data_IF_593878460935
#
_entry.id   IF_593878460935
#
_cell.length_a   1.000
_cell.length_b   1.000
_cell.length_c   1.000
_cell.angle_alpha   90.00
_cell.angle_beta   90.00
_cell.angle_gamma   90.00
#
_symmetry.space_group_name_H-M   'P 1'
#
loop_
_entity.id
_entity.type
_entity.pdbx_description
1 polymer ?
#
# COMPACT_ATOMS: atom_id res chain seq x y z
N UNK A 1 22.22 -10.29 4.52
CA UNK A 1 21.80 -11.26 3.10
C UNK A 1 20.76 -12.00 2.98
N UNK A 2 19.65 -11.61 1.81
CA UNK A 2 18.40 -12.36 2.06
C UNK A 2 17.83 -13.76 1.53
N UNK A 3 17.34 -14.59 2.10
CA UNK A 3 17.00 -15.85 1.66
C UNK A 3 17.32 -15.91 0.12
N UNK A 4 16.78 -15.08 -0.69
CA UNK A 4 17.31 -15.23 -2.31
C UNK A 4 18.71 -15.03 -2.04
N UNK A 5 19.44 -14.56 -1.71
CA UNK A 5 21.06 -14.39 -2.14
C UNK A 5 21.80 -15.79 -1.62
N UNK A 6 20.92 -16.41 -0.78
CA UNK A 6 21.69 -17.42 -0.71
C UNK A 6 21.13 -19.07 -1.33
N UNK A 7 19.96 -18.71 -1.86
CA UNK A 7 19.63 -19.83 -2.89
C UNK A 7 20.57 -19.59 -4.40
N UNK A 8 20.86 -18.48 -4.74
CA UNK A 8 21.44 -17.91 -5.81
C UNK A 8 23.22 -18.07 -5.40
N UNK A 9 23.53 -17.87 -3.92
CA UNK A 9 24.91 -18.52 -3.99
C UNK A 9 24.87 -20.10 -4.29
N UNK A 10 24.30 -20.51 -3.45
CA UNK A 10 24.37 -22.18 -3.46
C UNK A 10 24.06 -22.89 -4.88
N UNK A 11 23.27 -22.14 -5.80
CA UNK A 11 23.19 -22.35 -7.19
C UNK A 11 24.53 -22.45 -7.85
N UNK A 12 25.12 -21.19 -7.74
CA UNK A 12 26.76 -20.83 -8.35
C UNK A 12 27.52 -21.76 -7.90
N UNK A 13 27.69 -22.29 -6.54
CA UNK A 13 28.32 -23.10 -5.77
C UNK A 13 28.03 -24.40 -6.59
N UNK A 14 26.99 -25.18 -7.01
CA UNK A 14 26.92 -26.08 -7.83
C UNK A 14 27.44 -26.09 -8.75
N UNK A 15 27.06 -24.82 -9.55
CA UNK A 15 27.48 -24.77 -11.57
C UNK A 15 28.74 -25.34 -11.42
N UNK A 16 29.54 -24.46 -10.05
CA UNK A 16 31.29 -24.56 -10.17
C UNK A 16 31.45 -26.10 -9.62
N UNK A 17 30.99 -26.48 -8.95
CA UNK A 17 31.33 -28.23 -8.94
C UNK A 17 31.32 -29.16 -10.32
N UNK A 18 30.10 -28.23 -10.69
CA UNK A 18 29.55 -29.66 -12.23
C UNK A 18 31.29 -29.00 -13.19
N UNK A 19 31.44 -27.59 -13.19
CA UNK A 19 32.37 -27.37 -14.75
C UNK A 19 33.60 -27.88 -13.78
N UNK A 20 34.16 -27.70 -12.72
CA UNK A 20 35.66 -28.56 -12.15
C UNK A 20 35.37 -29.80 -12.38
N UNK A 21 34.02 -30.38 -12.00
CA UNK A 21 34.07 -32.06 -12.56
C UNK A 21 34.39 -32.58 -13.98
N UNK A 22 33.77 -31.53 -15.11
CA UNK A 22 33.76 -31.87 -16.49
C UNK A 22 35.43 -31.47 -16.64
N UNK A 23 35.99 -30.21 -16.82
CA UNK A 23 37.33 -29.85 -16.37
C UNK A 23 37.96 -30.79 -16.29
N UNK A 24 37.96 -31.59 -14.77
CA UNK A 24 38.55 -32.69 -14.56
C UNK A 24 38.32 -34.23 -14.83
N UNK A 25 37.45 -34.41 -15.93
CA UNK A 25 37.57 -35.53 -16.63
C UNK A 25 38.11 -35.11 -18.08
N UNK A 26 37.94 -34.17 -18.07
CA UNK A 26 38.64 -33.67 -19.52
C UNK A 26 39.86 -34.23 -19.38
N UNK A 27 40.72 -33.22 -18.68
CA UNK A 27 42.30 -33.61 -18.53
C UNK A 27 42.52 -34.85 -18.04
N UNK A 28 41.61 -35.71 -17.47
CA UNK A 28 42.00 -37.14 -17.30
C UNK A 28 42.01 -38.10 -18.53
N UNK A 29 41.08 -37.41 -19.50
CA UNK A 29 40.74 -37.98 -20.52
C UNK A 29 42.42 -37.41 -21.44
N UNK A 30 42.42 -36.59 -21.92
CA UNK A 30 43.44 -35.85 -22.05
C UNK A 30 45.03 -37.29 -22.06
N UNK A 31 44.69 -37.45 -20.67
CA UNK A 31 46.16 -38.42 -20.12
C UNK A 31 45.95 -39.93 -20.79
N UNK A 32 44.67 -40.51 -20.86
CA UNK A 32 44.36 -41.57 -21.61
C UNK A 32 45.03 -41.23 -22.89
N UNK A 33 43.77 -40.63 -23.44
CA UNK A 33 44.45 -39.96 -24.65
C UNK A 33 46.10 -40.16 -25.56
N UNK A 34 46.41 -39.47 -24.53
CA UNK A 34 48.25 -39.42 -24.77
C UNK A 34 48.86 -40.66 -24.56
N UNK A 35 48.22 -41.44 -24.01
CA UNK A 35 48.76 -42.73 -24.05
C UNK A 35 48.48 -43.73 -25.04
N UNK A 36 47.28 -43.54 -25.40
CA UNK A 36 46.56 -44.06 -26.50
C UNK A 36 47.34 -43.75 -27.99
N UNK A 37 47.58 -42.30 -28.10
CA UNK A 37 48.22 -42.03 -29.08
C UNK A 37 50.01 -41.89 -29.25
N UNK A 38 50.41 -42.41 -28.22
CA UNK A 38 51.60 -42.63 -27.84
C UNK A 38 51.73 -44.26 -28.60
N UNK A 39 50.79 -45.24 -28.50
CA UNK A 39 50.98 -46.77 -28.82
C UNK A 39 50.84 -46.43 -29.99
N UNK A 40 49.72 -45.86 -31.00
CA UNK A 40 49.28 -46.11 -32.07
C UNK A 40 50.51 -46.08 -32.86
N UNK A 41 51.24 -44.37 -32.39
CA UNK A 41 52.33 -43.91 -32.86
C UNK A 41 53.70 -44.68 -33.06
N UNK A 42 53.69 -44.95 -31.55
CA UNK A 42 55.06 -46.35 -32.01
C UNK A 42 54.52 -47.19 -32.53
N UNK A 43 53.51 -47.86 -32.61
CA UNK A 43 53.20 -49.40 -33.52
C UNK A 43 53.32 -48.48 -34.98
N UNK A 44 52.31 -47.92 -35.73
CA UNK A 44 52.66 -47.59 -36.41
C UNK A 44 54.41 -47.03 -37.29
N UNK A 45 55.48 -46.61 -36.58
CA UNK A 45 56.65 -46.35 -36.43
C UNK A 45 57.27 -47.61 -36.71
N UNK A 46 56.81 -48.73 -35.60
CA UNK A 46 57.57 -49.94 -35.44
C UNK A 46 57.63 -51.26 -36.71
N UNK A 47 56.44 -50.66 -37.45
CA UNK A 47 55.76 -51.68 -38.81
C UNK A 47 56.42 -50.79 -40.14
N UNK A 48 56.34 -49.85 -39.94
CA UNK A 48 56.71 -48.92 -41.85
C UNK A 48 58.36 -47.97 -41.11
N UNK A 49 58.54 -47.81 -40.37
CA UNK A 49 59.55 -47.41 -40.27
C UNK A 49 59.70 -45.84 -40.76
N UNK A 50 58.63 -45.06 -40.74
CA UNK A 50 58.12 -43.79 -41.54
C UNK A 50 58.45 -42.98 -40.03
N UNK A 51 59.44 -42.10 -40.38
CA UNK A 51 60.28 -40.82 -39.31
C UNK A 51 58.97 -39.66 -39.06
N UNK A 52 58.27 -40.01 -39.66
CA UNK A 52 56.85 -39.00 -39.34
C UNK A 52 56.48 -39.58 -37.72
N UNK A 53 55.84 -40.67 -37.81
CA UNK A 53 55.54 -41.33 -36.24
C UNK A 53 56.46 -40.81 -35.40
N UNK A 54 57.55 -41.44 -35.42
CA UNK A 54 58.55 -40.88 -34.14
C UNK A 54 58.56 -39.35 -34.08
N UNK A 55 58.82 -38.52 -35.09
CA UNK A 55 58.48 -37.02 -34.69
C UNK A 55 57.40 -36.61 -34.00
N UNK A 56 55.79 -37.04 -34.55
CA UNK A 56 54.53 -37.26 -33.62
C UNK A 56 54.73 -37.84 -32.41
N UNK A 57 55.12 -38.81 -32.22
CA UNK A 57 55.38 -39.72 -30.98
C UNK A 57 56.43 -38.45 -29.53
N UNK A 58 57.32 -37.75 -30.27
CA UNK A 58 58.10 -37.10 -29.62
C UNK A 58 57.44 -35.59 -29.28
N UNK A 59 56.49 -35.29 -29.99
CA UNK A 59 55.84 -34.58 -29.61
C UNK A 59 54.33 -34.42 -28.71
N UNK A 60 54.09 -35.60 -28.69
CA UNK A 60 52.90 -35.84 -27.35
C UNK A 60 53.73 -36.33 -26.40
N UNK A 61 55.45 -36.58 -26.21
CA UNK A 61 55.35 -36.82 -24.66
C UNK A 61 55.95 -35.33 -24.53
N UNK A 62 56.63 -34.72 -25.32
CA UNK A 62 56.96 -32.93 -25.02
C UNK A 62 55.58 -31.98 -24.31
N UNK A 63 54.34 -32.64 -25.08
CA UNK A 63 53.36 -31.76 -24.70
C UNK A 63 52.58 -32.47 -23.04
N UNK A 64 52.58 -33.24 -23.37
CA UNK A 64 52.39 -34.30 -21.75
C UNK A 64 53.80 -33.61 -20.87
N UNK A 65 54.25 -33.52 -20.65
CA UNK A 65 56.05 -32.59 -20.03
C UNK A 65 55.50 -31.06 -19.59
N UNK A 66 54.56 -30.64 -20.81
CA UNK A 66 54.13 -29.51 -20.64
C UNK A 66 55.69 -28.92 -21.26
N UNK A 67 56.46 -28.94 -22.50
CA UNK A 67 57.64 -28.64 -22.85
C UNK A 67 57.30 -27.88 -24.04
N UNK A 68 56.26 -28.29 -24.71
CA UNK A 68 55.94 -27.43 -25.93
C UNK A 68 54.01 -27.11 -25.82
N UNK A 69 53.65 -26.15 -25.72
CA UNK A 69 52.27 -25.98 -26.08
C UNK A 69 51.17 -26.94 -26.27
N UNK A 70 49.88 -27.29 -25.56
CA UNK A 70 49.43 -28.17 -25.81
C UNK A 70 48.12 -27.57 -26.87
N UNK A 71 47.80 -28.14 -27.81
CA UNK A 71 46.61 -27.63 -28.66
C UNK A 71 45.41 -27.10 -27.82
N UNK A 72 44.56 -26.05 -28.57
CA UNK A 72 43.54 -25.91 -27.70
C UNK A 72 42.12 -27.29 -27.54
N UNK A 73 41.50 -27.40 -26.65
CA UNK A 73 40.61 -28.22 -26.57
C UNK A 73 41.14 -29.81 -26.43
N UNK A 74 42.11 -29.74 -26.56
CA UNK A 74 42.89 -31.09 -26.46
C UNK A 74 42.43 -32.44 -26.33
N UNK A 75 41.62 -31.84 -25.09
CA UNK A 75 40.52 -33.39 -25.03
C UNK A 75 39.65 -33.63 -26.04
N UNK A 76 39.44 -32.98 -27.21
CA UNK A 76 39.01 -33.10 -28.17
C UNK A 76 39.94 -34.27 -29.69
N UNK A 77 39.52 -34.91 -30.56
CA UNK A 77 40.13 -35.62 -31.44
C UNK A 77 41.23 -34.50 -31.64
N UNK A 78 42.65 -34.74 -31.94
CA UNK A 78 43.70 -34.23 -32.44
C UNK A 78 44.68 -35.06 -33.47
N UNK A 79 45.03 -35.69 -32.69
CA UNK A 79 45.87 -36.47 -33.41
C UNK A 79 45.62 -37.80 -34.64
N UNK A 80 44.51 -38.13 -34.94
CA UNK A 80 43.53 -38.39 -35.67
C UNK A 80 43.23 -37.38 -36.95
N UNK A 81 43.65 -36.57 -36.80
CA UNK A 81 43.44 -35.57 -37.87
C UNK A 81 45.16 -34.83 -38.23
N UNK A 82 45.92 -35.52 -37.74
CA UNK A 82 47.10 -35.09 -38.49
C UNK A 82 48.46 -36.15 -38.97
N UNK A 83 47.54 -36.12 -40.06
CA UNK A 83 48.00 -36.95 -41.42
C UNK A 83 49.54 -37.16 -41.62
N UNK A 84 50.15 -35.86 -41.43
CA UNK A 84 51.30 -35.54 -42.10
C UNK A 84 52.35 -34.37 -41.30
N UNK A 85 53.73 -34.92 -40.49
CA UNK A 85 54.46 -33.97 -39.48
C UNK A 85 54.01 -32.46 -39.78
N UNK A 86 53.88 -32.09 -38.92
CA UNK A 86 53.92 -30.37 -38.58
C UNK A 86 52.05 -29.75 -38.99
N UNK A 87 51.65 -30.41 -39.40
CA UNK A 87 49.82 -30.26 -39.37
C UNK A 87 49.61 -29.86 -38.25
N UNK A 88 48.74 -29.00 -37.65
CA UNK A 88 47.93 -28.36 -36.57
C UNK A 88 46.36 -28.07 -36.79
N UNK A 89 45.87 -28.95 -36.56
CA UNK A 89 44.17 -29.07 -36.48
C UNK A 89 43.88 -28.32 -36.18
N UNK A 90 44.25 -27.70 -34.94
CA UNK A 90 44.09 -27.01 -33.68
C UNK A 90 45.06 -25.72 -33.57
N UNK A 91 44.71 -24.80 -32.98
CA UNK A 91 45.66 -23.59 -32.35
C UNK A 91 46.52 -24.40 -31.27
N UNK A 92 47.68 -23.85 -31.02
CA UNK A 92 48.54 -23.80 -29.72
C UNK A 92 47.80 -22.84 -28.77
N UNK A 93 47.42 -24.04 -27.75
CA UNK A 93 47.05 -23.28 -26.46
C UNK A 93 47.93 -22.88 -25.24
N UNK A 94 47.59 -23.24 -24.16
CA UNK A 94 48.55 -22.74 -22.55
C UNK A 94 49.77 -23.76 -22.96
N UNK A 95 51.04 -24.01 -22.57
CA UNK A 95 52.21 -24.31 -22.34
C UNK A 95 51.83 -24.79 -20.49
N UNK A 96 51.45 -25.50 -20.17
CA UNK A 96 50.93 -26.32 -18.69
C UNK A 96 51.30 -27.52 -18.52
N UNK A 97 51.52 -28.40 -17.30
CA UNK A 97 51.69 -29.66 -17.20
C UNK A 97 50.63 -29.99 -16.63
N UNK A 98 50.39 -31.26 -17.49
CA UNK A 98 48.80 -31.60 -16.79
C UNK A 98 48.51 -32.34 -15.59
N UNK A 99 49.31 -32.46 -14.86
CA UNK A 99 48.82 -32.43 -13.50
C UNK A 99 48.97 -31.70 -12.90
N UNK A 100 49.36 -30.32 -13.18
CA UNK A 100 49.40 -28.84 -12.52
C UNK A 100 47.92 -28.82 -12.93
N UNK A 101 47.58 -28.58 -14.30
CA UNK A 101 46.10 -27.96 -14.14
C UNK A 101 44.91 -28.94 -13.71
N UNK A 102 45.17 -30.17 -13.53
CA UNK A 102 44.41 -30.93 -12.48
C UNK A 102 44.43 -30.34 -11.37
N UNK A 103 44.92 -29.73 -10.69
CA UNK A 103 45.53 -29.45 -9.52
C UNK A 103 44.77 -28.23 -9.57
N UNK A 104 44.98 -27.43 -10.40
CA UNK A 104 43.86 -25.94 -10.67
C UNK A 104 42.34 -26.32 -10.67
N UNK A 105 42.03 -27.47 -11.23
CA UNK A 105 40.56 -27.79 -11.37
C UNK A 105 40.19 -28.22 -10.10
N UNK A 106 40.93 -28.31 -9.21
CA UNK A 106 40.73 -28.32 -7.43
C UNK A 106 39.98 -29.96 -7.29
N UNK A 107 40.90 -30.74 -8.10
CA UNK A 107 40.91 -32.14 -7.31
C UNK A 107 41.22 -32.28 -6.00
N UNK A 108 41.58 -33.45 -5.31
CA UNK A 108 41.94 -33.63 -4.17
C UNK A 108 42.93 -34.67 -4.10
N UNK A 109 44.26 -34.33 -3.24
CA UNK A 109 45.25 -35.46 -2.76
C UNK A 109 45.15 -36.62 -3.29
N UNK A 110 43.88 -37.13 -2.93
CA UNK A 110 43.70 -38.71 -2.82
C UNK A 110 43.45 -38.81 -4.62
N UNK A 111 42.66 -37.98 -5.35
CA UNK A 111 42.59 -38.21 -6.84
C UNK A 111 43.64 -37.88 -7.53
N UNK A 112 44.82 -36.45 -6.76
CA UNK A 112 45.57 -36.95 -7.85
C UNK A 112 46.97 -37.92 -7.39
N UNK A 113 46.72 -38.80 -6.51
CA UNK A 113 47.76 -39.62 -6.51
C UNK A 113 47.35 -40.65 -7.03
N UNK A 114 45.84 -41.11 -7.89
CA UNK A 114 45.89 -41.85 -8.69
C UNK A 114 46.29 -41.27 -10.29
N UNK A 115 46.50 -40.27 -10.63
CA UNK A 115 46.60 -39.89 -12.00
C UNK A 115 47.74 -39.68 -12.32
N UNK A 116 49.00 -39.12 -10.73
CA UNK A 116 50.34 -39.26 -10.85
C UNK A 116 50.47 -40.58 -10.98
N UNK A 117 50.25 -41.52 -10.44
CA UNK A 117 50.00 -43.52 -10.62
C UNK A 117 50.24 -44.07 -11.98
N UNK A 118 49.40 -43.13 -12.71
CA UNK A 118 48.91 -43.49 -14.32
C UNK A 118 49.89 -42.68 -15.02
N UNK A 119 50.32 -41.67 -14.48
CA UNK A 119 51.22 -40.78 -15.31
C UNK A 119 52.97 -41.69 -15.05
N UNK A 120 53.05 -42.33 -14.21
CA UNK A 120 54.38 -43.22 -14.04
C UNK A 120 54.39 -44.04 -14.63
N UNK A 121 53.02 -45.13 -14.91
CA UNK A 121 52.82 -46.24 -15.43
C UNK A 121 52.80 -45.97 -17.04
N UNK A 122 52.62 -44.90 -18.08
CA UNK A 122 52.87 -44.33 -18.79
C UNK A 122 54.26 -44.27 -18.90
N UNK A 123 54.71 -43.60 -18.30
CA UNK A 123 56.65 -43.14 -18.49
C UNK A 123 57.15 -44.31 -18.77
N UNK A 124 57.08 -45.59 -17.70
CA UNK A 124 57.32 -47.30 -17.87
C UNK A 124 57.12 -47.87 -18.94
N UNK A 125 55.86 -47.70 -19.30
CA UNK A 125 55.54 -47.74 -21.08
C UNK A 125 56.53 -47.48 -22.44
N UNK A 126 56.36 -45.74 -22.11
CA UNK A 126 57.12 -45.27 -23.20
C UNK A 126 58.96 -45.73 -22.94
N UNK A 127 59.15 -46.33 -21.89
CA UNK A 127 60.67 -47.66 -22.54
C UNK A 127 60.31 -48.86 -23.22
N UNK A 128 59.25 -49.26 -23.64
CA UNK A 128 58.82 -50.66 -24.20
C UNK A 128 58.66 -50.29 -25.46
N UNK A 129 57.94 -49.22 -25.43
CA UNK A 129 57.86 -47.86 -27.01
C UNK A 129 59.16 -47.59 -27.42
N UNK A 130 59.80 -46.99 -26.68
CA UNK A 130 61.18 -46.50 -27.45
C UNK A 130 61.83 -47.73 -27.35
N UNK A 131 61.76 -49.26 -26.77
CA UNK A 131 62.78 -50.42 -27.17
C UNK A 131 62.27 -50.63 -28.26
N UNK A 132 61.24 -50.42 -29.10
CA UNK A 132 60.75 -50.76 -30.33
C UNK A 132 61.04 -49.94 -31.32
N UNK A 133 60.78 -48.93 -30.83
CA UNK A 133 61.01 -47.93 -31.94
C UNK A 133 62.46 -48.17 -32.46
N UNK A 134 63.59 -48.10 -31.17
CA UNK A 134 65.14 -47.95 -31.80
C UNK A 134 65.13 -49.45 -32.32
N UNK A 135 64.59 -50.72 -31.88
CA UNK A 135 64.81 -51.73 -33.09
C UNK A 135 64.04 -51.49 -34.23
N UNK A 136 63.50 -50.74 -34.61
CA UNK A 136 63.16 -50.40 -35.86
C UNK A 136 64.01 -49.51 -36.83
N UNK A 137 64.94 -48.85 -36.24
CA UNK A 137 65.56 -48.35 -36.59
C UNK A 137 67.16 -48.77 -36.66
N UNK A 138 67.13 -50.31 -36.20
CA UNK A 138 68.73 -50.83 -36.14
C UNK A 138 69.11 -50.39 -34.89
N UNK A 139 68.86 -49.99 -34.11
CA UNK A 139 69.42 -49.19 -32.34
C UNK A 139 69.08 -50.15 -31.61
N UNK A 140 70.60 -51.16 -31.00
CA UNK A 140 70.22 -51.58 -30.09
C UNK A 140 70.89 -51.13 -28.43
N UNK A 141 70.40 -51.92 -27.11
CA UNK A 141 70.92 -51.41 -26.22
C UNK A 141 72.40 -52.27 -25.85
N UNK A 142 73.07 -51.22 -25.62
CA UNK A 142 74.77 -51.82 -25.02
C UNK A 142 74.70 -52.30 -23.53
N UNK A 143 75.66 -53.24 -23.39
CA UNK A 143 75.98 -53.16 -21.62
C UNK A 143 75.06 -52.84 -20.67
N UNK A 144 75.36 -51.35 -20.92
CA UNK A 144 74.93 -49.89 -20.18
C UNK A 144 73.86 -49.87 -20.39
N UNK A 145 72.91 -49.81 -21.12
CA UNK A 145 71.22 -49.74 -21.34
C UNK A 145 71.27 -48.61 -22.68
N UNK A 146 72.39 -48.30 -23.37
CA UNK A 146 72.55 -47.55 -24.16
C UNK A 146 72.04 -48.00 -25.41
N UNK A 147 71.61 -47.15 -26.13
CA UNK A 147 70.95 -47.33 -27.65
C UNK A 147 72.41 -47.07 -28.85
N UNK A 148 73.33 -47.94 -28.66
CA UNK A 148 74.67 -47.34 -29.59
C UNK A 148 74.73 -48.61 -30.34
N UNK A 149 74.64 -49.88 -30.26
CA UNK A 149 75.13 -51.18 -30.82
C UNK A 149 73.87 -50.69 -32.03
N UNK A 150 74.45 -50.37 -33.28
CA UNK A 150 73.78 -50.69 -34.78
C UNK A 150 73.80 -52.13 -35.57
N UNK A 151 72.54 -52.29 -36.01
CA UNK A 151 72.51 -53.48 -36.48
C UNK A 151 71.65 -53.38 -37.81
N UNK A 152 71.14 -54.25 -38.45
CA UNK A 152 70.01 -54.27 -39.15
C UNK A 152 68.99 -53.99 -39.01
N UNK A 153 67.93 -53.55 -38.93
CA UNK A 153 66.39 -53.10 -38.36
C UNK A 153 65.61 -54.16 -38.28
N UNK A 154 65.33 -54.57 -37.10
CA UNK A 154 64.39 -55.48 -36.81
C UNK A 154 62.82 -55.49 -36.73
N UNK A 155 62.13 -55.11 -37.57
CA UNK A 155 60.74 -54.13 -37.49
C UNK A 155 59.66 -55.39 -36.88
N UNK A 156 60.15 -56.52 -37.55
CA UNK A 156 59.23 -58.04 -36.73
C UNK A 156 59.46 -58.43 -35.38
N UNK A 157 60.52 -58.11 -34.94
CA UNK A 157 60.85 -58.00 -33.49
C UNK A 157 60.14 -56.95 -32.59
N UNK A 158 60.02 -55.79 -33.43
CA UNK A 158 59.48 -54.15 -32.67
C UNK A 158 57.81 -54.67 -32.61
N UNK A 159 57.23 -54.64 -34.08
CA UNK A 159 56.21 -55.34 -33.72
C UNK A 159 55.82 -56.03 -32.86
N UNK A 160 56.54 -57.08 -32.45
CA UNK A 160 56.01 -58.32 -31.57
C UNK A 160 56.03 -57.95 -29.96
N UNK A 161 56.84 -56.81 -30.01
CA UNK A 161 56.85 -56.66 -28.92
C UNK A 161 55.87 -55.44 -28.36
N UNK A 162 55.37 -54.58 -29.43
CA UNK A 162 54.56 -53.57 -29.44
C UNK A 162 53.35 -54.68 -29.40
N UNK A 163 52.75 -55.43 -29.30
CA UNK A 163 51.19 -56.28 -29.34
C UNK A 163 51.14 -58.13 -28.79
N UNK A 164 53.03 -57.53 -27.68
CA UNK A 164 52.89 -58.56 -26.26
C UNK A 164 51.72 -58.58 -25.62
N UNK A 165 52.07 -59.56 -24.99
CA UNK A 165 51.11 -59.59 -23.28
C UNK A 165 51.45 -58.50 -22.44
N UNK A 166 52.76 -58.49 -22.57
CA UNK A 166 53.39 -57.96 -21.46
C UNK A 166 52.81 -56.04 -21.61
N UNK A 167 53.44 -55.96 -22.44
CA UNK A 167 52.69 -54.69 -22.90
C UNK A 167 51.03 -54.11 -22.84
N UNK A 168 50.51 -55.02 -23.35
CA UNK A 168 48.83 -54.97 -22.86
C UNK A 168 49.15 -55.27 -21.65
N UNK A 169 49.42 -55.51 -20.51
CA UNK A 169 49.57 -55.76 -19.03
C UNK A 169 49.97 -54.40 -18.25
N UNK A 170 51.06 -53.75 -19.12
CA UNK A 170 51.43 -52.23 -18.86
C UNK A 170 50.65 -51.56 -19.32
N UNK A 171 50.37 -51.25 -20.47
CA UNK A 171 49.03 -50.17 -20.64
C UNK A 171 47.95 -50.35 -19.73
N UNK A 172 47.11 -51.82 -19.52
CA UNK A 172 46.44 -51.73 -18.24
C UNK A 172 46.09 -51.03 -17.23
N UNK A 173 47.89 -50.91 -16.63
CA UNK A 173 48.04 -50.90 -15.50
C UNK A 173 47.93 -48.85 -15.57
N UNK A 174 47.61 -48.30 -16.50
CA UNK A 174 47.65 -46.95 -16.95
C UNK A 174 46.13 -46.63 -16.59
N UNK A 175 45.50 -47.42 -17.32
CA UNK A 175 43.60 -47.15 -17.10
C UNK A 175 43.18 -47.35 -16.11
N UNK A 176 43.79 -48.58 -15.19
CA UNK A 176 43.32 -48.92 -14.00
C UNK A 176 43.20 -47.85 -13.05
N UNK A 177 44.39 -46.59 -12.39
CA UNK A 177 44.36 -45.60 -11.85
C UNK A 177 43.57 -44.76 -12.51
N UNK A 178 43.25 -44.41 -13.52
CA UNK A 178 42.12 -43.61 -14.26
C UNK A 178 40.97 -43.63 -14.58
N UNK A 179 40.30 -44.88 -14.27
CA UNK A 179 38.97 -45.31 -14.21
C UNK A 179 38.69 -45.51 -12.49
N UNK A 180 39.68 -45.45 -11.58
CA UNK A 180 39.40 -44.86 -10.22
C UNK A 180 39.50 -43.69 -9.71
N UNK A 181 40.16 -42.94 -10.43
CA UNK A 181 39.93 -41.54 -10.43
C UNK A 181 38.76 -41.01 -10.71
N UNK A 182 38.52 -41.62 -11.87
CA UNK A 182 36.88 -41.15 -12.02
C UNK A 182 35.66 -41.42 -11.19
N UNK A 183 35.87 -42.93 -10.92
CA UNK A 183 35.16 -43.05 -9.70
C UNK A 183 34.85 -42.69 -8.56
N UNK A 184 36.50 -42.45 -8.19
CA UNK A 184 36.70 -41.15 -6.89
C UNK A 184 35.82 -39.84 -6.96
N UNK A 185 35.94 -39.25 -8.22
CA UNK A 185 35.75 -37.84 -8.43
C UNK A 185 34.35 -37.77 -8.50
N UNK A 186 33.44 -38.79 -9.52
CA UNK A 186 32.00 -39.09 -9.74
C UNK A 186 31.54 -38.86 -8.13
N UNK A 187 31.84 -40.27 -7.18
CA UNK A 187 31.74 -39.85 -5.55
C UNK A 187 31.63 -38.78 -5.35
N UNK A 188 32.62 -38.19 -5.59
CA UNK A 188 32.76 -36.85 -4.39
C UNK A 188 31.88 -35.56 -4.69
N UNK A 189 31.71 -35.31 -6.09
CA UNK A 189 31.30 -34.30 -7.07
C UNK A 189 30.31 -34.22 -6.75
N UNK A 190 29.05 -35.96 -6.68
CA UNK A 190 27.54 -36.42 -6.51
C UNK A 190 27.23 -35.91 -4.88
N UNK A 191 28.32 -36.47 -4.24
CA UNK A 191 27.96 -35.98 -2.84
C UNK A 191 28.38 -34.50 -2.49
N UNK A 192 28.92 -33.95 -3.07
CA UNK A 192 28.98 -31.83 -2.76
C UNK A 192 27.67 -31.37 -3.77
N UNK A 193 27.62 -31.79 -4.83
CA UNK A 193 25.69 -31.35 -5.37
C UNK A 193 24.90 -31.91 -4.12
N UNK A 194 24.85 -32.93 -3.97
CA UNK A 194 23.51 -33.63 -3.14
C UNK A 194 23.54 -32.52 -1.41
N UNK A 195 24.69 -32.25 -1.22
CA UNK A 195 24.73 -31.46 -0.27
C UNK A 195 24.36 -29.74 -0.32
N UNK A 196 24.56 -29.66 -1.62
CA UNK A 196 24.59 -27.94 -1.74
C UNK A 196 22.64 -28.09 -2.35
N UNK A 197 22.79 -29.31 -2.93
CA UNK A 197 20.66 -29.06 -3.42
C UNK A 197 19.79 -29.54 -1.78
N UNK A 198 20.50 -30.13 -0.76
CA UNK A 198 19.61 -30.05 0.31
C UNK A 198 19.64 -28.77 1.13
N UNK A 199 20.57 -27.80 1.60
CA UNK A 199 20.65 -26.32 1.40
C UNK A 199 19.71 -25.74 0.50
N UNK A 200 19.58 -25.80 -0.33
CA UNK A 200 18.75 -24.96 -1.48
C UNK A 200 17.13 -25.85 -1.69
N UNK A 201 16.78 -26.82 -0.78
CA UNK A 201 15.30 -27.37 -0.36
C UNK A 201 15.57 -26.60 0.77
N UNK A 202 15.77 -26.78 1.68
CA UNK A 202 15.70 -25.88 3.09
C UNK A 202 16.04 -24.60 2.86
N UNK A 203 16.42 -23.61 2.40
CA UNK A 203 16.09 -22.07 1.96
C UNK A 203 14.42 -21.53 1.31
N UNK A 204 14.59 -22.60 0.20
CA UNK A 204 13.28 -22.86 -0.86
C UNK A 204 12.17 -23.09 0.15
N UNK A 205 12.28 -23.89 1.27
CA UNK A 205 11.16 -24.03 1.68
C UNK A 205 11.11 -23.29 2.89
N UNK A 206 12.24 -22.46 3.44
CA UNK A 206 11.83 -21.02 4.29
C UNK A 206 11.35 -20.40 3.85
N UNK A 207 11.57 -20.19 2.38
CA UNK A 207 11.09 -18.76 1.51
C UNK A 207 9.65 -18.91 1.49
N UNK A 208 9.17 -20.58 0.97
CA UNK A 208 7.83 -20.59 1.08
C UNK A 208 6.96 -20.33 2.28
N UNK A 209 7.69 -20.58 3.70
CA UNK A 209 7.01 -20.65 4.90
C UNK A 209 6.75 -19.11 5.49
N UNK A 210 7.83 -18.27 5.15
CA UNK A 210 7.60 -16.62 5.46
C UNK A 210 6.92 -16.16 3.90
N UNK A 211 7.01 -16.24 3.13
CA UNK A 211 5.35 -16.09 1.90
C UNK A 211 4.63 -16.44 2.91
N UNK A 212 3.88 -17.40 2.99
CA UNK A 212 2.76 -17.70 3.43
C UNK A 212 2.35 -17.08 5.02
N UNK A 213 3.48 -16.89 5.65
CA UNK A 213 3.29 -15.74 6.94
C UNK A 213 2.85 -14.72 6.72
N UNK A 214 3.55 -13.97 5.33
CA UNK A 214 3.08 -12.49 5.16
C UNK A 214 1.63 -12.70 4.36
N UNK A 215 1.26 -13.51 3.12
CA UNK A 215 -0.15 -13.50 3.24
C UNK A 215 -1.08 -13.73 4.32
N UNK A 216 -0.52 -14.10 5.29
CA UNK A 216 -1.73 -14.77 6.81
C UNK A 216 -1.66 -13.00 7.12
N UNK A 217 -0.76 -12.68 7.55
CA UNK A 217 -0.74 -11.06 8.37
C UNK A 217 -1.84 -10.41 7.26
N UNK A 218 -1.43 -9.94 6.20
CA UNK A 218 -2.19 -9.41 4.95
C UNK A 218 -3.55 -9.63 5.10
N UNK A 219 -3.72 -10.64 5.12
CA UNK A 219 -5.41 -11.18 5.18
C UNK A 219 -6.11 -11.22 6.77
N UNK A 220 -5.33 -10.98 7.81
CA UNK A 220 -5.49 -11.00 9.05
C UNK A 220 -5.71 -9.10 9.24
N UNK A 221 -4.97 -8.36 8.51
CA UNK A 221 -4.83 -7.17 8.63
C UNK A 221 -6.30 -6.77 7.95
N UNK A 222 -6.14 -7.12 6.22
CA UNK A 222 -7.39 -7.10 5.67
C UNK A 222 -8.78 -7.46 6.53
N UNK A 223 -9.22 -8.28 7.12
CA UNK A 223 -10.13 -9.06 8.04
C UNK A 223 -10.60 -7.76 8.80
N UNK A 224 -9.47 -7.71 9.45
CA UNK A 224 -9.59 -6.41 11.15
C UNK A 224 -9.60 -4.90 10.71
N UNK A 225 -9.75 -4.56 9.56
CA UNK A 225 -9.16 -3.15 9.07
C UNK A 225 -11.07 -3.06 7.70
N UNK A 226 -11.50 -4.55 7.51
CA UNK A 226 -12.33 -4.47 6.45
C UNK A 226 -13.76 -3.67 6.72
N UNK A 227 -14.41 -3.35 7.62
CA UNK A 227 -15.58 -2.99 8.53
C UNK A 227 -15.08 -1.65 9.12
N UNK A 228 -14.14 -1.48 9.77
CA UNK A 228 -13.29 -0.51 10.38
C UNK A 228 -13.36 0.89 9.61
N UNK A 229 -12.82 1.10 8.19
CA UNK A 229 -12.23 2.05 7.41
C UNK A 229 -13.65 2.72 7.06
N UNK A 230 -14.40 1.96 6.42
CA UNK A 230 -15.81 2.06 5.54
C UNK A 230 -16.84 3.17 6.98
N UNK A 231 -16.57 2.21 8.12
CA UNK A 231 -17.60 3.04 9.42
C UNK A 231 -17.15 3.99 10.07
N UNK A 232 -15.81 4.67 9.92
CA UNK A 232 -15.33 5.75 10.16
C UNK A 232 -14.83 7.22 8.87
N UNK A 233 -15.10 6.56 7.76
CA UNK A 233 -15.30 7.56 7.11
C UNK A 233 -17.27 8.13 6.93
N UNK A 234 -18.42 6.67 7.05
CA UNK A 234 -19.44 7.14 7.16
C UNK A 234 -19.63 7.54 9.31
N UNK A 235 -18.79 7.62 10.06
CA UNK A 235 -18.94 8.14 11.14
C UNK A 235 -18.56 9.77 10.83
N UNK A 236 -17.29 9.88 10.19
CA UNK A 236 -16.54 12.06 9.66
C UNK A 236 -17.91 12.17 9.03
N UNK A 237 -18.78 11.86 7.84
CA UNK A 237 -19.34 12.68 7.17
C UNK A 237 -20.97 12.60 7.64
N UNK A 238 -21.56 11.76 8.64
CA UNK A 238 -22.74 11.87 9.93
C UNK A 238 -22.05 12.88 10.91
N UNK A 239 -20.96 12.90 11.28
CA UNK A 239 -20.98 14.16 11.89
C UNK A 239 -20.46 15.40 11.86
N UNK A 240 -19.72 15.86 10.73
CA UNK A 240 -19.88 16.66 9.53
C UNK A 240 -21.14 17.29 9.27
N UNK A 241 -22.05 16.46 8.61
CA UNK A 241 -24.01 17.15 8.70
C UNK A 241 -23.98 16.96 9.46
N UNK A 242 -23.92 16.65 10.98
CA UNK A 242 -24.95 17.21 12.15
C UNK A 242 -24.05 18.53 12.60
N UNK A 243 -23.06 18.96 12.33
CA UNK A 243 -22.71 20.58 12.44
C UNK A 243 -22.93 21.18 11.63
N UNK A 244 -23.23 21.38 10.07
CA UNK A 244 -24.15 21.70 9.01
C UNK A 244 -25.15 22.00 10.00
N UNK A 245 -26.11 21.04 9.98
CA UNK A 245 -27.27 21.17 10.61
C UNK A 245 -27.35 22.34 11.91
N UNK A 246 -26.60 22.08 12.65
CA UNK A 246 -26.35 23.30 13.90
C UNK A 246 -25.89 24.83 12.93
N UNK A 247 -25.56 24.73 12.19
CA UNK A 247 -24.68 26.23 11.67
C UNK A 247 -26.07 26.63 10.96
N UNK A 248 -27.27 25.78 10.53
CA UNK A 248 -28.59 26.43 9.53
C UNK A 248 -27.11 26.29 8.29
N UNK A 249 -26.59 25.50 8.08
CA UNK A 249 -25.82 24.90 6.50
C UNK A 249 -26.60 24.37 5.86
N UNK A 250 -27.28 23.24 6.16
CA UNK A 250 -27.77 22.67 5.77
C UNK A 250 -28.83 21.82 6.02
N UNK A 251 -30.01 20.79 5.83
CA UNK A 251 -31.20 20.60 6.24
C UNK A 251 -30.91 18.95 7.19
N UNK A 252 -31.66 18.75 7.83
CA UNK A 252 -31.47 17.56 8.66
C UNK A 252 -30.91 16.49 7.74
N UNK A 253 -30.18 16.19 7.97
CA UNK A 253 -29.07 14.71 7.38
C UNK A 253 -29.00 13.36 7.88
N UNK A 254 -30.08 13.02 8.78
CA UNK A 254 -30.59 11.75 9.30
C UNK A 254 -29.46 11.24 10.37
N UNK A 255 -29.90 10.02 11.02
CA UNK A 255 -28.41 9.75 11.88
C UNK A 255 -27.71 8.81 11.38
N UNK A 256 -26.76 9.20 12.02
CA UNK A 256 -25.12 8.06 11.30
C UNK A 256 -25.40 6.29 11.84
N UNK A 257 -25.46 6.19 10.38
CA UNK A 257 -25.97 4.64 10.47
C UNK A 257 -24.50 2.99 10.29
N UNK A 258 -24.50 3.29 12.12
CA UNK A 258 -23.18 2.12 12.28
C UNK A 258 -23.55 1.57 13.35
N UNK A 259 -23.94 0.51 13.12
CA UNK A 259 -24.57 -0.63 14.18
C UNK A 259 -23.31 -1.86 14.31
N UNK A 260 -22.18 -1.56 15.25
CA UNK A 260 -21.23 -1.98 15.23
C UNK A 260 -20.92 -2.06 16.66
N UNK A 261 -20.17 -2.94 17.19
CA UNK A 261 -19.98 -3.34 18.93
C UNK A 261 -18.79 -2.98 19.42
N UNK A 262 -17.95 -2.31 18.15
CA UNK A 262 -16.98 -1.46 19.03
C UNK A 262 -17.07 -0.47 19.37
N UNK A 263 -16.27 0.44 19.73
CA UNK A 263 -15.82 1.81 19.95
C UNK A 263 -16.54 3.00 19.27
N UNK A 264 -15.89 2.52 18.00
CA UNK A 264 -17.03 3.53 16.57
C UNK A 264 -18.62 3.73 17.13
N UNK A 265 -19.22 2.21 17.05
CA UNK A 265 -20.34 1.99 17.33
C UNK A 265 -21.06 2.80 18.55
N UNK A 266 -20.48 2.45 19.62
CA UNK A 266 -20.72 3.87 20.65
C UNK A 266 -20.80 4.93 20.75
N UNK A 267 -19.81 5.49 20.04
CA UNK A 267 -19.54 6.78 19.67
C UNK A 267 -20.92 7.02 19.15
N UNK A 268 -20.85 6.24 18.11
CA UNK A 268 -22.27 6.33 16.96
C UNK A 268 -23.50 6.74 17.95
N UNK A 269 -24.05 5.87 18.30
CA UNK A 269 -25.07 5.97 19.57
C UNK A 269 -25.19 6.93 19.84
N UNK A 270 -24.28 7.39 20.96
CA UNK A 270 -23.75 8.73 21.93
C UNK A 270 -24.17 9.92 21.03
N UNK A 271 -23.24 9.89 19.60
CA UNK A 271 -23.93 11.32 18.72
C UNK A 271 -24.81 11.21 18.19
N UNK A 272 -25.94 10.06 17.89
CA UNK A 272 -27.64 10.28 17.46
C UNK A 272 -28.22 10.46 18.81
N UNK A 273 -28.29 9.99 19.75
CA UNK A 273 -29.14 10.52 20.79
C UNK A 273 -28.72 12.11 20.84
N UNK A 274 -27.31 13.05 20.92
CA UNK A 274 -27.40 14.45 21.17
C UNK A 274 -28.31 14.67 19.68
N UNK A 275 -27.86 14.38 18.61
CA UNK A 275 -28.65 14.49 17.07
C UNK A 275 -30.14 14.60 17.56
N UNK A 276 -30.92 13.65 17.80
CA UNK A 276 -31.96 13.36 18.07
C UNK A 276 -32.45 14.64 18.98
N UNK A 277 -31.85 14.87 20.17
CA UNK A 277 -32.14 15.56 20.94
C UNK A 277 -31.70 17.45 20.39
N UNK A 278 -31.00 17.68 19.72
CA UNK A 278 -30.61 18.67 19.36
C UNK A 278 -31.70 19.00 18.39
N UNK A 279 -32.09 17.99 17.78
CA UNK A 279 -33.50 18.27 16.85
C UNK A 279 -34.52 18.58 17.21
N UNK A 280 -34.99 17.88 18.24
CA UNK A 280 -36.08 18.38 18.88
C UNK A 280 -36.01 19.73 19.82
N UNK A 281 -35.23 20.07 19.89
CA UNK A 281 -34.67 21.23 20.86
C UNK A 281 -35.17 22.54 19.61
N UNK A 282 -34.15 22.31 18.59
CA UNK A 282 -34.66 23.48 17.53
C UNK A 282 -35.90 23.40 16.99
N UNK A 283 -36.80 22.63 16.86
CA UNK A 283 -37.98 22.73 16.22
C UNK A 283 -39.11 22.85 17.36
N UNK A 284 -39.28 22.49 18.79
CA UNK A 284 -39.38 23.70 19.47
C UNK A 284 -38.96 24.76 19.64
N UNK A 285 -37.76 25.40 19.23
CA UNK A 285 -37.40 26.58 18.93
C UNK A 285 -38.20 27.70 17.86
N UNK A 286 -38.06 26.84 16.81
CA UNK A 286 -38.89 26.99 15.81
C UNK A 286 -40.22 27.30 15.55
N UNK A 287 -41.10 26.68 16.72
CA UNK A 287 -42.10 26.63 16.78
C UNK A 287 -42.47 28.05 17.88
N UNK A 288 -41.81 27.96 18.73
CA UNK A 288 -41.82 29.14 19.73
C UNK A 288 -41.98 30.73 18.55
N UNK A 289 -40.94 30.52 18.12
CA UNK A 289 -40.22 31.85 17.04
C UNK A 289 -41.78 31.65 16.12
N UNK A 290 -42.17 31.13 15.31
CA UNK A 290 -43.45 30.83 14.68
C UNK A 290 -44.53 31.53 15.36
N UNK A 291 -44.65 31.24 16.55
CA UNK A 291 -45.44 31.92 17.85
C UNK A 291 -45.68 32.90 18.09
N UNK A 292 -44.30 33.85 18.03
CA UNK A 292 -43.86 34.79 18.57
C UNK A 292 -43.81 35.91 17.69
N UNK A 293 -43.72 35.30 16.55
CA UNK A 293 -44.31 36.19 15.14
C UNK A 293 -45.63 36.34 14.79
N UNK A 294 -46.47 35.66 15.13
CA UNK A 294 -47.97 35.24 15.03
C UNK A 294 -48.54 36.43 16.24
N UNK A 295 -48.29 36.33 17.44
CA UNK A 295 -48.32 37.36 18.51
C UNK A 295 -47.91 38.87 17.86
N UNK A 296 -46.51 39.24 17.70
CA UNK A 296 -46.26 40.33 17.31
C UNK A 296 -47.29 40.58 16.04
N UNK A 297 -47.84 40.23 14.86
CA UNK A 297 -48.10 40.60 13.99
C UNK A 297 -49.91 41.25 14.93
N UNK A 298 -50.47 40.42 15.44
CA UNK A 298 -52.04 40.87 16.19
C UNK A 298 -51.47 41.86 17.08
N UNK A 299 -50.26 41.70 17.95
CA UNK A 299 -50.09 43.27 18.82
C UNK A 299 -49.79 44.54 17.58
N UNK A 300 -49.11 44.38 16.27
CA UNK A 300 -49.22 45.23 15.53
C UNK A 300 -50.69 46.02 14.86
N UNK A 301 -51.60 44.53 14.16
CA UNK A 301 -52.98 45.22 14.30
C UNK A 301 -54.03 45.87 15.34
N UNK A 302 -53.03 46.12 16.33
CA UNK A 302 -53.93 46.83 17.71
C UNK A 302 -54.65 45.57 18.82
N UNK A 303 -54.64 44.32 18.37
CA UNK A 303 -54.93 43.48 19.24
C UNK A 303 -53.91 42.94 20.92
N UNK A 304 -54.71 43.23 21.71
CA UNK A 304 -54.09 43.08 22.75
C UNK A 304 -54.47 41.96 23.95
N UNK A 305 -55.14 41.73 23.35
CA UNK A 305 -55.37 40.44 23.87
C UNK A 305 -54.68 38.80 23.74
N UNK A 306 -54.36 39.13 22.58
CA UNK A 306 -53.27 37.98 22.27
C UNK A 306 -52.09 37.31 23.17
N UNK A 307 -51.96 36.11 22.80
CA UNK A 307 -50.27 35.83 24.15
C UNK A 307 -50.05 34.38 23.43
N UNK A 308 -48.34 34.63 23.59
CA UNK A 308 -47.46 33.59 22.88
C UNK A 308 -48.20 32.46 23.91
N UNK A 309 -48.13 31.00 23.32
CA UNK A 309 -48.86 30.32 23.80
C UNK A 309 -47.44 28.77 23.75
N UNK A 310 -46.55 28.44 22.71
CA UNK A 310 -46.16 27.85 22.56
C UNK A 310 -44.80 28.16 23.59
N UNK A 311 -44.21 27.08 23.73
CA UNK A 311 -43.15 26.86 25.06
C UNK A 311 -41.84 26.50 24.44
N UNK A 312 -40.55 26.15 24.70
CA UNK A 312 -39.55 25.85 24.86
C UNK A 312 -39.24 25.49 25.86
N UNK A 313 -38.14 24.64 26.27
CA UNK A 313 -37.33 24.21 27.19
C UNK A 313 -35.87 24.97 27.58
N UNK A 314 -35.58 25.57 25.98
CA UNK A 314 -34.65 27.14 26.22
C UNK A 314 -35.12 27.79 26.72
N UNK A 315 -34.39 27.73 28.23
CA UNK A 315 -34.88 29.16 29.39
C UNK A 315 -34.53 30.58 28.37
N UNK A 316 -33.84 30.97 27.89
CA UNK A 316 -33.55 32.61 26.85
C UNK A 316 -34.80 32.63 26.50
N UNK A 317 -35.08 31.90 25.46
CA UNK A 317 -36.29 32.10 24.65
C UNK A 317 -37.78 32.15 25.79
N UNK A 318 -37.84 30.82 26.35
CA UNK A 318 -38.95 30.92 27.50
C UNK A 318 -38.85 31.98 28.05
N UNK A 319 -37.68 32.83 28.54
CA UNK A 319 -37.62 34.04 29.27
C UNK A 319 -38.50 35.05 28.57
N UNK A 320 -38.03 35.10 27.19
CA UNK A 320 -38.55 36.11 26.24
C UNK A 320 -39.86 36.41 26.14
N UNK A 321 -40.26 34.85 26.00
CA UNK A 321 -41.52 35.27 25.61
C UNK A 321 -42.86 35.51 26.94
N UNK A 322 -42.02 34.93 27.88
CA UNK A 322 -42.85 35.32 29.11
C UNK A 322 -42.73 37.13 29.46
N UNK A 323 -41.45 37.92 28.85
CA UNK A 323 -41.40 39.49 28.81
C UNK A 323 -42.47 39.99 28.01
N UNK A 324 -42.26 39.59 27.03
CA UNK A 324 -43.52 39.58 25.53
C UNK A 324 -44.79 39.60 26.43
N UNK A 325 -45.21 38.59 26.85
CA UNK A 325 -46.77 38.23 27.51
C UNK A 325 -47.20 39.29 28.57
N UNK A 326 -45.77 39.21 29.39
CA UNK A 326 -46.09 40.72 30.42
C UNK A 326 -46.28 41.78 29.91
N UNK A 327 -45.57 42.24 28.80
CA UNK A 327 -45.33 43.71 28.20
C UNK A 327 -46.95 43.87 27.31
N UNK A 328 -47.20 42.73 27.05
CA UNK A 328 -48.84 43.06 26.10
C UNK A 328 -49.66 43.18 27.23
N UNK A 329 -49.34 42.27 28.63
CA UNK A 329 -50.66 42.62 29.72
C UNK A 329 -50.16 43.88 30.03
N UNK A 330 -49.46 44.51 30.71
CA UNK A 330 -49.52 45.73 31.53
C UNK A 330 -50.11 46.70 29.85
N UNK A 331 -49.58 46.25 28.95
CA UNK A 331 -50.27 47.56 27.76
C UNK A 331 -51.95 47.16 27.62
N UNK A 332 -52.34 46.07 27.39
CA UNK A 332 -53.52 45.93 27.57
C UNK A 332 -54.42 46.49 29.03
N UNK A 333 -53.49 46.35 29.82
CA UNK A 333 -54.43 46.98 31.22
C UNK A 333 -54.15 48.58 31.30
N UNK A 334 -53.44 49.42 30.99
CA UNK A 334 -53.09 50.65 30.73
C UNK A 334 -54.22 50.91 29.60
N UNK A 335 -53.52 50.23 28.11
CA UNK A 335 -54.58 50.98 27.23
C UNK A 335 -56.15 50.96 26.99
N UNK A 336 -56.17 48.86 26.41
CA UNK A 336 -57.27 48.61 25.99
C UNK A 336 -57.14 47.08 25.59
N UNK A 337 -57.53 46.54 25.64
CA UNK A 337 -58.14 45.00 24.69
C UNK A 337 -57.80 45.26 23.12
N UNK A 338 -58.50 46.20 22.20
CA UNK A 338 -58.82 46.48 21.07
C UNK A 338 -58.40 47.73 20.66
N UNK A 339 -56.96 48.08 20.39
CA UNK A 339 -56.89 49.72 20.07
C UNK A 339 -57.56 50.27 18.88
N UNK A 340 -58.32 49.63 17.96
CA UNK A 340 -59.05 49.70 16.72
C UNK A 340 -60.25 50.24 17.27
N UNK A 341 -60.86 49.80 18.29
CA UNK A 341 -62.17 50.18 19.21
C UNK A 341 -62.16 51.81 19.97
N UNK A 342 -60.65 51.81 20.48
CA UNK A 342 -60.82 53.22 20.94
C UNK A 342 -59.98 54.15 20.04
N UNK A 343 -59.52 53.79 18.33
CA UNK A 343 -59.67 54.83 17.79
C UNK A 343 -61.04 54.99 16.80
N UNK A 344 -61.47 54.47 16.78
CA UNK A 344 -62.63 54.58 16.36
C UNK A 344 -63.61 55.13 17.32
N UNK A 345 -63.52 55.32 18.56
CA UNK A 345 -64.43 56.00 19.17
C UNK A 345 -63.65 57.45 19.31
N UNK A 346 -62.65 57.82 19.25
CA UNK A 346 -61.67 58.70 19.38
C UNK A 346 -62.55 59.80 17.91
N UNK A 347 -62.31 59.05 16.71
CA UNK A 347 -62.60 59.76 15.43
C UNK A 347 -64.42 60.14 15.71
N UNK A 348 -64.97 59.53 16.66
CA UNK A 348 -66.07 60.04 16.92
C UNK A 348 -66.54 61.00 17.70
N UNK A 349 -65.53 61.28 18.58
CA UNK A 349 -65.08 62.50 19.43
C UNK A 349 -64.27 63.73 18.82
N UNK A 350 -64.02 63.48 17.34
CA UNK A 350 -63.81 64.52 16.76
C UNK A 350 -64.86 65.36 16.25
N UNK A 351 -65.72 64.37 15.74
CA UNK A 351 -66.85 65.20 15.56
C UNK A 351 -68.22 65.68 16.31
N UNK A 352 -67.24 66.14 17.76
CA UNK A 352 -68.11 66.38 18.57
C UNK A 352 -69.31 65.41 18.85
N UNK A 353 -69.45 64.19 18.55
CA UNK A 353 -70.29 63.04 19.15
C UNK A 353 -69.60 62.49 20.31
N UNK A 354 -70.22 62.52 21.51
CA UNK A 354 -69.95 62.38 22.77
C UNK A 354 -70.66 61.17 23.36
N UNK A 355 -71.46 60.56 22.64
CA UNK A 355 -72.56 59.11 22.53
C UNK A 355 -71.93 57.88 22.71
N UNK A 356 -70.85 58.12 22.32
CA UNK A 356 -70.34 56.59 21.81
C UNK A 356 -69.18 55.92 23.60
N UNK A 357 -69.46 55.00 23.80
CA UNK A 357 -68.61 54.35 24.82
C UNK A 357 -68.11 53.19 24.52
N UNK A 358 -66.79 52.40 25.07
CA UNK A 358 -66.24 51.31 25.27
C UNK A 358 -66.73 50.69 26.27
N UNK A 359 -67.55 49.60 26.00
CA UNK A 359 -67.90 48.80 27.29
C UNK A 359 -67.17 47.18 27.04
N UNK A 360 -67.27 46.54 28.16
CA UNK A 360 -65.80 45.13 28.28
C UNK A 360 -64.68 45.59 28.62
N UNK A 361 -64.37 46.57 28.37
CA UNK A 361 -62.94 46.64 28.60
C UNK A 361 -62.33 47.51 29.61
N UNK A 362 -61.52 47.06 30.83
CA UNK A 362 -61.37 47.47 31.88
C UNK A 362 -59.40 48.16 31.82
N UNK A 363 -59.27 48.61 30.55
CA UNK A 363 -58.13 49.72 30.03
C UNK A 363 -58.05 51.08 30.82
N UNK A 364 -57.28 51.14 31.51
CA UNK A 364 -57.10 52.42 32.44
C UNK A 364 -57.82 53.53 31.29
N UNK A 365 -56.81 53.86 29.91
CA UNK A 365 -57.12 54.89 29.14
C UNK A 365 -58.78 54.97 28.31
N UNK A 366 -59.23 53.89 28.16
CA UNK A 366 -60.68 54.03 28.27
C UNK A 366 -61.27 53.78 29.59
N UNK A 367 -61.80 54.00 30.34
CA UNK A 367 -62.20 53.97 31.73
C UNK A 367 -62.04 55.55 31.95
N UNK A 368 -61.08 56.16 31.63
CA UNK A 368 -60.58 57.66 31.57
C UNK A 368 -61.36 58.42 30.32
N UNK A 369 -61.57 57.72 29.33
CA UNK A 369 -61.96 58.63 28.18
C UNK A 369 -63.61 58.44 28.34
N UNK A 370 -64.43 57.43 28.33
CA UNK A 370 -65.60 56.93 28.99
C UNK A 370 -66.15 58.13 30.40
N UNK A 371 -65.26 58.36 31.19
CA UNK A 371 -65.71 59.68 31.87
C UNK A 371 -65.74 61.03 32.05
N UNK A 372 -64.13 61.27 30.76
CA UNK A 372 -63.90 62.39 29.97
C UNK A 372 -65.46 62.53 29.06
N UNK A 373 -66.02 61.69 28.58
CA UNK A 373 -66.91 62.01 27.58
C UNK A 373 -68.36 62.12 28.32
N UNK A 374 -68.54 61.36 29.70
CA UNK A 374 -69.88 61.73 30.72
C UNK A 374 -69.50 62.75 30.99
N UNK A 375 -68.28 63.87 31.53
CA UNK A 375 -67.91 64.92 31.74
C UNK A 375 -68.56 66.35 30.93
N UNK A 376 -67.97 66.15 29.77
CA UNK A 376 -68.44 66.41 28.89
C UNK A 376 -69.87 66.58 28.32
N UNK A 377 -70.41 65.93 28.33
CA UNK A 377 -72.09 65.48 28.16
C UNK A 377 -72.69 66.47 29.24
N UNK A 378 -72.31 66.18 30.45
CA UNK A 378 -72.82 67.02 31.91
C UNK A 378 -72.52 68.38 31.17
N UNK A 379 -71.54 68.78 31.02
CA UNK A 379 -70.77 70.14 30.92
C UNK A 379 -71.46 70.51 29.27
N UNK A 380 -72.08 70.14 28.25
CA UNK A 380 -73.39 70.45 26.98
C UNK A 380 -74.72 70.75 27.89
N UNK A 381 -74.92 69.44 28.40
CA UNK A 381 -76.14 69.86 29.26
C UNK A 381 -76.52 70.88 30.31
N UNK A 382 -75.46 71.08 31.16
CA UNK A 382 -75.12 72.60 31.90
C UNK A 382 -75.67 73.64 31.08
N UNK A 383 -74.80 73.56 30.05
CA UNK A 383 -74.00 75.15 29.09
C UNK A 383 -75.85 74.97 28.42
N UNK A 384 -76.39 73.94 27.86
CA UNK A 384 -77.64 74.41 27.38
C UNK A 384 -79.06 74.86 28.59
N UNK A 385 -78.76 74.41 29.71
CA UNK A 385 -79.60 74.54 30.96
C UNK A 385 -79.49 76.06 31.00
N UNK A 386 -78.13 76.27 30.84
CA UNK A 386 -77.84 78.25 31.32
C UNK A 386 -78.53 78.75 30.43
N UNK A 387 -78.08 78.08 28.80
CA UNK A 387 -78.83 78.91 27.66
C UNK A 387 -79.82 79.39 28.28
N UNK A 388 -80.82 77.70 28.24
CA UNK A 388 -82.50 78.54 28.57
C UNK A 388 -82.60 79.18 29.81
N UNK A 389 -82.25 79.49 31.01
CA UNK A 389 -82.08 80.07 32.10
C UNK A 389 -81.82 81.67 31.67
N UNK A 390 -80.70 81.59 30.92
CA UNK A 390 -80.54 83.11 29.69
C UNK A 390 -81.42 83.73 29.08
N UNK A 391 -81.94 82.90 28.24
CA UNK A 391 -82.90 83.06 27.69
C UNK A 391 -84.67 83.43 28.71
N UNK A 392 -85.01 82.41 29.09
CA UNK A 392 -85.82 82.92 30.29
C UNK A 392 -85.96 84.34 31.14
N UNK A 393 -84.51 84.34 31.76
CA UNK A 393 -83.74 85.84 32.42
C UNK A 393 -84.27 87.08 31.10
N UNK A 394 -83.49 86.55 29.76
CA UNK A 394 -83.62 87.65 28.90
C UNK A 394 -85.36 87.97 28.93
N UNK A 395 -86.40 87.04 28.67
CA UNK A 395 -87.61 87.10 28.10
C UNK A 395 -88.27 88.04 29.61
N UNK A 396 -87.76 87.58 30.76
CA UNK A 396 -88.12 88.38 32.09
C UNK A 396 -87.69 89.84 32.05
N UNK A 397 -86.83 89.85 31.59
CA UNK A 397 -86.06 91.61 31.51
C UNK A 397 -86.64 91.91 30.07
N UNK A 398 -86.89 91.83 29.56
CA UNK A 398 -87.97 92.48 28.18
C UNK A 398 -89.04 92.83 28.94
N UNK A 399 -89.97 91.48 29.92
CA UNK A 399 -91.01 92.07 30.14
C UNK A 399 -90.82 92.66 31.37
N UNK A 400 -89.93 92.97 32.03
CA UNK A 400 -89.53 94.29 33.07
C UNK A 400 -89.45 95.44 32.36
N UNK A 401 -88.47 95.69 31.00
CA UNK A 401 -88.86 96.59 30.55
C UNK A 401 -89.77 97.30 29.79
N UNK A 402 -90.72 96.57 29.46
CA UNK A 402 -92.07 96.68 28.94
C UNK A 402 -92.73 97.07 30.46
N UNK A 403 -92.90 96.31 31.47
CA UNK A 403 -93.87 97.04 32.48
C UNK A 403 -93.37 98.16 33.02
N UNK A 404 -91.64 98.32 33.13
CA UNK A 404 -91.13 99.80 33.35
C UNK A 404 -91.75 100.72 32.28
N UNK A 405 -91.23 100.63 30.88
CA UNK A 405 -92.06 101.61 30.10
C UNK A 405 -93.70 101.84 30.13
N UNK A 406 -94.44 100.91 30.56
CA UNK A 406 -95.91 100.72 30.66
C UNK A 406 -95.71 101.93 31.97
N UNK A 407 -95.00 101.93 32.77
CA UNK A 407 -95.01 102.78 34.51
C UNK A 407 -94.82 103.62 34.11
N UNK A 408 -93.62 103.98 33.41
CA UNK A 408 -92.95 105.61 33.11
C UNK A 408 -93.96 106.62 31.81
N UNK A 409 -94.74 105.65 31.26
CA UNK A 409 -95.66 106.52 31.17
C UNK A 409 -97.07 106.49 31.42
N UNK A 410 -97.26 105.86 32.79
CA UNK A 410 -98.40 106.20 33.58
C UNK A 410 -98.38 107.31 34.55
N UNK A 411 -97.21 107.43 34.54
CA UNK A 411 -96.47 108.35 35.96
C UNK A 411 -95.92 109.67 35.16
N UNK A 412 -96.53 109.67 33.73
CA UNK A 412 -96.21 110.92 32.74
C UNK A 412 -97.23 111.35 32.41
N UNK A 413 -98.66 110.92 32.55
CA UNK A 413 -100.42 111.68 32.92
C UNK A 413 -100.50 111.86 34.44
#
# INVERSE_FOLDING_TARGET
>A
MTVVSFIYQEFKQMQEIQTKKIVSIQLADELRQSSDDLTRLARLFSVTGDSKYEKMYGDVIKIRNGEIARPEDYHRIYWDLVLEYGQKPKPDGKKVVLLEALKEAGITQKELALLDEASKNSDKLVGIETTAMNAAKGLFADSNGKYTIKREPDLDYAAKLMHSQEYMNEKAKIVKPIDDFLATLDIRTSNEVKKTVEKLEFFILLMAICLVAVSVIFTLLFILNKDKIPNLYKFSDGLDGFFKYINNEASYSGLIDIDTKDEIGNMSKVVNENISRTKNLMEQDRVLIDDVKRVVNEVKEGHLDRRIEKSTVNPSLEELKNSFNYMIEITKQNVCKDINRLLLLLEDFEKLDFRGRISGDDGKIVVGINKLADIINQILSENKSNGLTLEESSKILLSNVNTLNQSSNAAAE
#
